data_IF_341529984750
#
_entry.id   IF_341529984750
#
_cell.length_a   1.000
_cell.length_b   1.000
_cell.length_c   1.000
_cell.angle_alpha   90.00
_cell.angle_beta   90.00
_cell.angle_gamma   90.00
#
_symmetry.space_group_name_H-M   'P 1'
#
loop_
_entity.id
_entity.type
_entity.pdbx_description
1 polymer ?
#
# COMPACT_ATOMS: atom_id res chain seq x y z
N UNK A 1 -18.63 3.70 -8.11
CA UNK A 1 -17.19 3.63 -7.49
C UNK A 1 -16.71 2.59 -7.73
N UNK A 2 -15.07 2.19 -7.58
CA UNK A 2 -14.10 1.27 -8.66
C UNK A 2 -13.96 0.50 -7.39
N UNK A 3 -13.79 -0.70 -7.86
CA UNK A 3 -12.94 -1.62 -6.85
C UNK A 3 -11.89 -1.67 -6.44
N UNK A 4 -11.51 -1.92 -5.70
CA UNK A 4 -10.04 -1.65 -5.72
C UNK A 4 -8.98 -2.81 -5.27
N UNK A 5 -8.21 -3.15 -5.75
CA UNK A 5 -6.81 -4.19 -5.09
C UNK A 5 -5.88 -3.45 -4.63
N UNK A 6 -5.88 -3.50 -3.21
CA UNK A 6 -4.73 -3.32 -2.64
C UNK A 6 -3.52 -3.92 -2.74
N UNK A 7 -2.25 -3.78 -3.32
CA UNK A 7 -1.21 -4.69 -3.33
C UNK A 7 -0.17 -4.44 -2.58
N UNK A 8 0.39 -5.30 -1.76
CA UNK A 8 1.19 -4.78 -0.27
C UNK A 8 2.06 -5.88 0.47
N UNK A 9 3.16 -5.34 0.48
CA UNK A 9 4.03 -6.67 1.80
C UNK A 9 3.98 -6.25 3.51
N UNK A 10 2.96 -4.87 3.59
CA UNK A 10 3.04 -4.42 4.76
C UNK A 10 1.19 -4.26 5.19
N UNK A 11 1.28 -5.54 5.58
CA UNK A 11 -0.27 -5.63 5.87
C UNK A 11 -0.28 -6.26 7.27
N UNK A 12 -0.85 -6.27 8.65
CA UNK A 12 -1.27 -6.93 9.76
C UNK A 12 -1.60 -8.32 9.31
N UNK A 13 -0.97 -9.61 10.08
CA UNK A 13 -0.75 -9.06 12.28
C UNK A 13 0.78 -8.32 12.25
N UNK A 14 1.56 -8.64 10.82
CA UNK A 14 2.64 -7.94 11.37
C UNK A 14 2.84 -6.55 11.79
N UNK A 15 3.41 -6.04 13.26
CA UNK A 15 3.24 -4.74 13.44
C UNK A 15 4.13 -3.91 12.43
N UNK A 16 3.72 -2.38 12.24
CA UNK A 16 4.47 -1.48 11.86
C UNK A 16 3.32 -0.20 11.06
N UNK A 17 3.94 1.02 11.24
CA UNK A 17 2.90 1.83 10.56
C UNK A 17 2.53 1.78 9.26
N UNK A 18 3.03 0.92 8.31
CA UNK A 18 2.56 0.98 7.09
C UNK A 18 1.12 0.07 7.03
N UNK A 19 1.77 -0.83 7.87
CA UNK A 19 0.60 -2.00 8.11
C UNK A 19 -0.63 -1.49 8.94
N UNK A 20 -0.28 -0.77 9.95
CA UNK A 20 -1.60 0.33 10.32
C UNK A 20 -2.26 1.23 9.41
N UNK A 21 -1.87 1.81 8.50
CA UNK A 21 -1.95 2.69 8.05
C UNK A 21 -2.95 2.22 6.98
N UNK A 22 -2.32 1.32 6.22
CA UNK A 22 -2.90 0.87 5.03
C UNK A 22 -5.04 -0.12 5.37
N UNK A 23 -4.32 -0.56 6.42
CA UNK A 23 -5.36 -1.36 7.71
C UNK A 23 -6.52 -0.14 7.80
N UNK A 24 -6.31 0.75 8.09
CA UNK A 24 -6.53 1.84 9.16
C UNK A 24 -7.72 2.10 7.77
N UNK A 25 -6.98 2.69 6.67
CA UNK A 25 -7.60 2.97 5.67
C UNK A 25 -8.60 2.23 4.70
N UNK A 26 -8.31 0.61 4.52
CA UNK A 26 -9.12 0.31 4.46
C UNK A 26 -10.16 -0.09 4.83
N UNK A 27 -10.52 -0.16 6.57
CA UNK A 27 -11.66 -0.26 7.40
C UNK A 27 -12.59 1.10 6.79
N UNK A 28 -12.12 2.28 6.26
CA UNK A 28 -12.81 3.49 6.43
C UNK A 28 -13.06 3.30 4.87
N UNK A 29 -13.27 2.56 3.52
CA UNK A 29 -13.78 2.34 2.80
C UNK A 29 -14.75 1.46 3.07
N UNK A 30 -15.99 1.19 2.03
CA UNK A 30 -16.31 -0.06 1.56
C UNK A 30 -16.27 -1.00 1.28
N UNK A 31 -16.35 -2.04 2.42
CA UNK A 31 -15.54 -3.22 2.56
C UNK A 31 -15.67 -4.63 0.93
N UNK A 32 -17.33 -3.95 0.51
CA UNK A 32 -17.31 -4.42 -0.70
C UNK A 32 -16.42 -4.09 -1.97
N UNK A 33 -15.88 -3.20 -1.72
CA UNK A 33 -14.81 -2.10 -2.75
C UNK A 33 -13.73 -2.93 -2.54
N UNK A 34 -13.30 -3.45 -1.44
CA UNK A 34 -11.93 -3.53 -1.12
C UNK A 34 -11.77 -5.08 -1.46
N UNK A 35 -10.68 -5.21 -2.11
CA UNK A 35 -9.75 -6.56 -1.94
C UNK A 35 -8.22 -6.56 -1.49
N UNK A 36 -7.53 -7.08 -0.88
CA UNK A 36 -6.39 -6.91 -0.09
C UNK A 36 -5.40 -7.88 -0.84
N UNK A 37 -4.34 -7.82 -1.57
CA UNK A 37 -3.53 -9.23 -1.64
C UNK A 37 -1.85 -8.87 -0.98
N UNK A 38 -2.00 -9.73 -0.11
CA UNK A 38 -0.62 -9.03 0.52
C UNK A 38 0.22 -10.46 1.03
N UNK A 39 1.26 -10.40 1.12
CA UNK A 39 2.70 -11.27 1.77
C UNK A 39 2.23 -12.14 3.15
N UNK A 40 2.87 -13.23 3.25
CA UNK A 40 2.40 -13.89 4.70
C UNK A 40 3.72 -13.35 5.77
N UNK A 41 3.20 -12.90 6.36
CA UNK A 41 4.43 -12.68 7.41
C UNK A 41 5.18 -13.37 7.92
N UNK A 42 4.86 -14.42 8.68
CA UNK A 42 5.43 -15.52 9.28
C UNK A 42 5.42 -17.03 8.93
N UNK A 43 5.86 -17.87 8.35
CA UNK A 43 5.51 -19.36 8.06
C UNK A 43 5.62 -20.18 9.43
N UNK A 44 6.08 -19.97 10.96
CA UNK A 44 5.65 -20.51 11.98
C UNK A 44 4.54 -21.07 11.63
N UNK A 45 4.05 -22.07 12.72
CA UNK A 45 2.10 -22.30 13.02
C UNK A 45 1.74 -21.40 13.85
N UNK A 46 2.04 -20.74 14.78
CA UNK A 46 1.45 -19.71 15.39
C UNK A 46 1.23 -18.34 14.04
N UNK A 47 2.32 -18.20 13.37
CA UNK A 47 2.41 -17.00 13.02
C UNK A 47 1.02 -17.30 11.51
N UNK A 48 1.05 -18.46 10.93
CA UNK A 48 0.05 -18.86 10.11
C UNK A 48 -1.72 -18.80 10.34
N UNK A 49 -1.32 -18.94 12.29
CA UNK A 49 -2.37 -19.50 12.93
C UNK A 49 -3.10 -17.79 12.90
N UNK A 50 -2.23 -16.53 13.83
CA UNK A 50 -2.12 -15.74 13.93
C UNK A 50 -3.12 -14.89 12.73
N UNK A 51 -2.16 -15.18 11.62
CA UNK A 51 -2.74 -14.50 9.85
C UNK A 51 -4.19 -15.08 9.66
N UNK A 52 -4.09 -15.92 9.85
CA UNK A 52 -5.74 -17.06 9.66
C UNK A 52 -6.54 -16.03 10.46
N UNK A 53 -6.42 -15.97 12.22
CA UNK A 53 -7.38 -15.31 12.86
C UNK A 53 -7.53 -14.04 12.59
N UNK A 54 -6.64 -13.23 12.25
CA UNK A 54 -7.03 -11.83 12.00
C UNK A 54 -7.23 -11.37 10.69
N UNK A 55 -6.76 -12.29 9.62
CA UNK A 55 -7.76 -12.27 7.99
C UNK A 55 -9.37 -13.01 8.50
N UNK A 56 -9.73 -13.54 8.91
CA UNK A 56 -11.29 -14.11 9.41
C UNK A 56 -11.94 -12.79 10.29
N UNK A 57 -11.59 -12.03 10.74
CA UNK A 57 -11.87 -10.74 11.27
C UNK A 57 -12.41 -9.83 10.37
N UNK A 58 -11.70 -9.69 9.06
CA UNK A 58 -11.58 -8.43 7.92
C UNK A 58 -13.11 -8.33 7.29
N UNK A 59 -13.66 -7.13 7.33
CA UNK A 59 -14.60 -7.27 6.76
C UNK A 59 -14.61 -6.84 5.46
N UNK A 60 -13.62 -7.26 4.65
CA UNK A 60 -13.40 -7.65 3.37
C UNK A 60 -11.91 -8.39 2.92
N UNK A 61 -11.99 -8.75 1.41
CA UNK A 61 -11.38 -10.26 1.10
C UNK A 61 -10.24 -9.54 1.48
N UNK A 62 -9.06 -10.43 2.17
CA UNK A 62 -7.88 -10.26 2.07
C UNK A 62 -7.26 -12.16 1.44
N UNK A 63 -6.54 -12.18 0.27
CA UNK A 63 -5.86 -12.61 -0.16
C UNK A 63 -3.86 -12.87 -0.01
N UNK A 64 -3.99 -14.25 0.80
CA UNK A 64 -2.35 -14.29 1.22
C UNK A 64 -1.36 -14.59 -0.26
N UNK A 65 -0.46 -14.22 -0.21
CA UNK A 65 0.16 -14.75 -1.16
C UNK A 65 1.62 -15.96 0.09
N UNK A 66 2.02 -17.06 -0.63
CA UNK A 66 2.92 -18.00 -0.03
C UNK A 66 4.41 -17.50 0.41
N UNK A 67 4.51 -16.13 -0.29
CA UNK A 67 5.52 -15.50 -0.06
C UNK A 67 5.63 -14.81 1.26
N UNK A 68 7.04 -14.28 1.91
CA UNK A 68 6.63 -13.29 3.02
C UNK A 68 7.43 -12.58 2.30
N UNK A 69 7.43 -12.47 0.87
CA UNK A 69 7.45 -10.91 0.67
C UNK A 69 7.49 -11.07 -0.89
N UNK A 70 6.19 -10.10 -1.67
CA UNK A 70 6.20 -9.78 -2.97
C UNK A 70 6.66 -9.13 -3.04
N UNK A 71 7.49 -9.66 -4.76
CA UNK A 71 8.72 -8.96 -5.50
C UNK A 71 7.87 -8.50 -6.66
N UNK A 72 8.52 -7.72 -7.93
CA UNK A 72 7.86 -7.87 -9.01
C UNK A 72 8.69 -8.35 -10.32
N UNK A 73 7.93 -9.56 -9.66
CA UNK A 73 8.19 -10.60 -10.51
C UNK A 73 6.79 -11.63 -11.38
N UNK A 74 7.33 -12.14 -12.66
CA UNK A 74 6.49 -12.05 -13.59
C UNK A 74 5.06 -13.15 -12.58
N UNK A 75 5.73 -13.95 -11.71
CA UNK A 75 4.43 -14.55 -10.39
C UNK A 75 3.46 -14.07 -10.20
N UNK A 76 4.52 -12.78 -9.24
CA UNK A 76 3.46 -11.84 -8.25
C UNK A 76 2.46 -11.18 -9.42
N UNK A 77 2.80 -10.73 -10.56
CA UNK A 77 1.96 -9.90 -11.41
C UNK A 77 1.22 -10.59 -11.94
N UNK A 78 1.31 -11.81 -12.66
CA UNK A 78 0.16 -13.06 -12.68
C UNK A 78 -0.38 -12.97 -11.87
N UNK A 79 -0.57 -12.99 -10.80
CA UNK A 79 -1.90 -13.09 -9.81
C UNK A 79 -2.25 -12.19 -9.38
N UNK A 80 -1.61 -11.10 -9.13
CA UNK A 80 -2.49 -9.56 -8.64
C UNK A 80 -2.99 -9.16 -10.30
N UNK A 81 -3.05 -9.57 -11.31
CA UNK A 81 -3.79 -9.84 -12.48
C UNK A 81 -4.74 -10.45 -12.24
N UNK A 82 -4.13 -11.68 -12.15
CA UNK A 82 -5.67 -12.56 -11.74
C UNK A 82 -7.03 -12.30 -10.80
N UNK A 83 -6.28 -11.85 -9.83
CA UNK A 83 -6.94 -11.17 -8.96
C UNK A 83 -7.81 -9.97 -8.83
N UNK A 84 -7.26 -9.03 -9.96
CA UNK A 84 -7.81 -7.88 -10.96
C UNK A 84 -8.66 -8.19 -10.93
N UNK A 85 -8.69 -9.28 -12.26
CA UNK A 85 -10.11 -9.64 -12.98
C UNK A 85 -10.98 -10.53 -12.30
N UNK A 86 -10.65 -11.55 -11.23
CA UNK A 86 -11.30 -12.57 -10.47
C UNK A 86 -12.37 -11.87 -9.73
N UNK A 87 -12.14 -11.10 -8.79
CA UNK A 87 -12.83 -9.89 -8.43
C UNK A 87 -13.62 -8.34 -8.47
N UNK A 88 -13.48 -8.40 -10.29
CA UNK A 88 -14.03 -7.15 -10.70
C UNK A 88 -13.12 -6.30 -10.69
N UNK A 89 -11.75 -6.04 -9.75
CA UNK A 89 -11.49 -4.31 -9.56
C UNK A 89 -10.92 -3.79 -10.59
N UNK A 90 -11.25 -2.62 -10.97
CA UNK A 90 -10.97 -1.38 -11.83
C UNK A 90 -9.82 -0.48 -11.57
N UNK A 91 -9.54 -0.30 -9.70
CA UNK A 91 -8.12 0.52 -9.49
C UNK A 91 -7.55 -0.86 -8.42
N UNK A 92 -6.35 -0.50 -8.36
CA UNK A 92 -5.28 -0.93 -8.03
C UNK A 92 -4.52 0.52 -7.07
N UNK A 93 -4.49 0.12 -5.71
CA UNK A 93 -3.61 0.76 -4.60
C UNK A 93 -2.56 -0.27 -4.12
N UNK A 94 -0.80 0.18 -4.85
CA UNK A 94 0.07 -0.09 -3.85
C UNK A 94 0.41 0.33 -2.64
N UNK A 95 0.45 -0.30 -2.11
CA UNK A 95 0.49 -0.25 -0.18
C UNK A 95 1.96 0.56 -0.03
N UNK A 96 2.86 0.15 -0.85
CA UNK A 96 4.39 1.19 -0.68
C UNK A 96 4.49 1.38 -2.63
N UNK A 97 4.80 2.47 -3.04
CA UNK A 97 5.11 2.58 -4.32
C UNK A 97 6.27 1.74 -4.79
N UNK A 98 7.09 1.47 -4.20
CA UNK A 98 8.63 0.91 -4.45
C UNK A 98 8.96 -0.75 -3.74
N UNK A 99 8.87 -1.83 -4.40
CA UNK A 99 9.30 -2.00 -5.55
C UNK A 99 7.53 -2.05 -6.47
N UNK A 100 6.42 -2.30 -5.91
CA UNK A 100 5.19 -2.98 -6.55
C UNK A 100 4.49 -2.14 -7.55
N UNK A 101 4.84 -0.65 -7.12
CA UNK A 101 4.13 0.06 -8.42
C UNK A 101 5.14 -0.70 -9.73
N UNK A 102 5.69 -1.44 -9.51
CA UNK A 102 6.32 -1.73 -11.29
C UNK A 102 5.35 -2.93 -11.93
N UNK A 103 4.61 -3.10 -10.92
CA UNK A 103 3.05 -3.98 -11.72
C UNK A 103 2.21 -3.30 -12.22
N UNK A 104 2.52 -1.95 -12.11
CA UNK A 104 1.09 -1.05 -12.88
C UNK A 104 1.22 -0.64 -14.25
N UNK A 105 1.85 -1.39 -15.48
CA UNK A 105 2.03 -1.29 -17.05
C UNK A 105 0.98 -2.77 -16.93
N UNK A 106 1.40 -3.85 -16.22
CA UNK A 106 0.80 -5.38 -16.64
C UNK A 106 -0.74 -4.72 -16.50
N UNK A 107 -1.19 -5.01 -14.39
CA UNK A 107 -2.24 -4.39 -14.30
C UNK A 107 -3.41 -3.26 -15.32
N UNK A 108 -2.56 -2.01 -15.89
CA UNK A 108 -3.13 -1.43 -16.69
C UNK A 108 -3.80 -2.34 -17.91
N UNK A 109 -2.89 -2.78 -18.71
CA UNK A 109 -3.71 -3.91 -19.72
C UNK A 109 -4.44 -5.13 -19.36
N UNK A 110 -4.38 -4.96 -18.17
CA UNK A 110 -5.15 -6.12 -17.72
C UNK A 110 -6.72 -5.55 -17.16
N UNK A 111 -6.86 -4.29 -17.45
CA UNK A 111 -8.22 -3.82 -17.50
C UNK A 111 -7.97 -2.47 -16.21
N UNK A 112 -7.04 -2.59 -15.08
CA UNK A 112 -7.35 -1.31 -14.37
C UNK A 112 -7.38 -0.37 -14.71
N UNK A 113 -8.21 0.65 -14.57
CA UNK A 113 -8.49 2.31 -15.02
C UNK A 113 -7.96 2.88 -14.00
N UNK A 114 -7.57 2.90 -12.64
CA UNK A 114 -7.21 3.94 -11.97
C UNK A 114 -5.83 2.42 -10.93
N UNK A 115 -5.18 3.87 -10.69
CA UNK A 115 -3.79 3.04 -10.20
C UNK A 115 -3.00 4.19 -9.26
N UNK A 116 -3.06 3.47 -8.21
CA UNK A 116 -2.48 4.94 -6.68
C UNK A 116 -1.27 4.05 -6.36
N UNK A 117 -0.40 5.28 -6.03
CA UNK A 117 1.15 4.45 -5.25
C UNK A 117 1.01 5.39 -4.19
N UNK A 118 1.47 4.43 -2.99
CA UNK A 118 1.96 5.29 -1.98
C UNK A 118 3.52 5.87 -1.54
N UNK A 119 3.44 6.60 -0.89
CA UNK A 119 5.15 6.70 -0.42
C UNK A 119 5.10 7.03 1.15
N UNK A 120 5.70 6.69 1.71
CA UNK A 120 6.51 6.48 3.52
C UNK A 120 7.35 7.53 3.88
N UNK A 121 8.40 7.25 2.98
CA UNK A 121 9.55 8.48 3.36
C UNK A 121 10.33 7.78 3.04
N UNK A 122 11.25 6.21 3.13
CA UNK A 122 12.12 5.56 2.23
C UNK A 122 12.46 6.07 0.74
N UNK A 123 11.03 6.85 0.38
CA UNK A 123 11.47 6.57 -1.05
C UNK A 123 12.19 8.16 -1.26
N UNK A 124 12.11 8.88 -0.05
CA UNK A 124 12.82 10.68 -0.03
C UNK A 124 14.21 10.26 -0.30
N UNK A 125 14.56 9.12 0.59
CA UNK A 125 16.10 8.57 0.54
C UNK A 125 16.41 8.29 -0.51
N UNK A 126 15.93 7.30 -1.08
CA UNK A 126 16.19 6.20 -2.43
C UNK A 126 15.88 7.25 -3.87
N UNK A 127 15.25 8.63 -3.70
CA UNK A 127 15.42 9.55 -4.97
C UNK A 127 16.69 9.92 -4.95
N UNK A 128 17.43 9.97 -4.09
CA UNK A 128 19.22 10.36 -4.07
C UNK A 128 19.77 9.49 -4.33
N UNK A 129 20.06 7.84 -4.94
CA UNK A 129 20.64 6.99 -5.77
C UNK A 129 20.09 6.57 -7.28
N UNK A 130 20.82 6.58 -7.69
CA UNK A 130 20.96 6.95 -9.18
C UNK A 130 19.62 5.52 -9.97
N UNK A 131 19.80 4.44 -9.12
CA UNK A 131 19.12 3.44 -9.86
C UNK A 131 17.69 3.42 -9.13
N UNK A 132 17.37 3.68 -7.91
CA UNK A 132 16.34 3.64 -7.62
C UNK A 132 15.39 5.18 -8.09
N UNK A 133 16.26 6.32 -8.56
CA UNK A 133 15.41 7.31 -9.37
C UNK A 133 15.07 6.89 -10.51
N UNK A 134 15.51 6.29 -11.39
CA UNK A 134 14.98 5.42 -12.54
C UNK A 134 13.51 4.20 -12.13
N UNK A 135 13.80 3.80 -10.78
CA UNK A 135 12.60 3.41 -10.37
C UNK A 135 11.75 3.81 -10.11
N UNK A 136 11.65 5.32 -9.36
CA UNK A 136 11.09 5.81 -8.73
C UNK A 136 10.14 6.51 -10.32
N UNK A 137 10.96 7.06 -11.43
CA UNK A 137 10.55 7.93 -12.49
C UNK A 137 9.29 6.75 -13.14
N UNK A 138 9.98 5.28 -13.39
CA UNK A 138 9.20 4.13 -13.72
C UNK A 138 7.87 4.28 -13.18
N UNK A 139 7.53 4.00 -12.06
CA UNK A 139 6.37 4.34 -11.08
C UNK A 139 5.56 5.24 -11.39
N UNK A 140 6.03 6.65 -11.20
CA UNK A 140 5.00 7.80 -11.54
C UNK A 140 4.68 7.62 -12.91
N UNK A 141 5.24 6.90 -13.88
CA UNK A 141 5.18 7.06 -15.49
C UNK A 141 4.22 5.94 -15.56
N UNK A 142 4.08 4.91 -14.47
CA UNK A 142 2.96 4.03 -15.12
C UNK A 142 1.96 4.35 -13.67
N UNK A 143 1.97 4.87 -12.83
CA UNK A 143 0.89 5.20 -11.96
C UNK A 143 -0.13 6.99 -12.24
N UNK A 144 -1.37 6.95 -11.80
CA UNK A 144 -2.18 7.95 -11.93
C UNK A 144 -1.95 9.04 -10.57
N UNK A 145 -1.60 8.24 -10.05
CA UNK A 145 -1.66 9.03 -8.30
C UNK A 145 -0.54 8.83 -7.39
N UNK A 146 0.60 9.22 -7.34
CA UNK A 146 1.38 9.29 -5.92
C UNK A 146 1.31 10.06 -4.84
N UNK A 147 1.44 9.28 -3.89
CA UNK A 147 0.77 10.07 -2.64
C UNK A 147 1.99 10.44 -1.58
N UNK A 148 1.85 11.26 -0.78
CA UNK A 148 2.97 11.80 -0.22
C UNK A 148 2.39 12.19 1.18
N UNK A 149 3.65 12.29 2.28
CA UNK A 149 2.92 12.06 3.48
C UNK A 149 3.12 14.08 4.35
N UNK A 150 4.48 15.03 3.31
CA UNK A 150 4.37 16.30 3.26
C UNK A 150 5.21 16.40 2.52
N UNK A 151 5.56 18.16 2.32
CA UNK A 151 6.15 19.18 1.55
C UNK A 151 7.72 18.57 1.29
N UNK A 152 8.28 17.74 2.79
CA UNK A 152 9.96 17.34 2.79
C UNK A 152 9.97 16.18 1.67
N UNK A 153 8.79 15.52 1.73
CA UNK A 153 8.97 14.18 1.12
C UNK A 153 8.71 14.59 0.20
N UNK A 154 7.79 15.16 -0.86
CA UNK A 154 7.25 15.44 -2.04
C UNK A 154 8.46 16.47 -2.65
N UNK A 155 8.91 17.23 -2.11
CA UNK A 155 9.86 17.71 -3.08
C UNK A 155 11.28 16.90 -3.67
N UNK A 156 11.34 16.00 -2.47
CA UNK A 156 12.33 14.89 -3.13
C UNK A 156 12.19 13.81 -3.95
N UNK A 157 11.06 13.21 -3.84
CA UNK A 157 10.09 12.89 -4.36
C UNK A 157 10.08 13.02 -5.88
N UNK A 158 9.69 14.52 -5.92
CA UNK A 158 9.58 14.68 -7.37
C UNK A 158 10.25 15.13 -8.14
N UNK A 159 11.52 15.61 -7.51
CA UNK A 159 13.01 15.49 -7.71
C UNK A 159 13.15 13.89 -9.15
N UNK A 160 12.50 13.02 -8.42
CA UNK A 160 12.89 11.65 -9.19
C UNK A 160 11.96 11.11 -10.01
N UNK A 161 10.69 12.15 -10.46
CA UNK A 161 9.81 11.94 -10.93
C UNK A 161 9.79 12.82 -13.10
N UNK A 162 9.85 12.44 -13.59
CA UNK A 162 8.87 13.41 -14.49
C UNK A 162 7.22 14.56 -14.11
N UNK A 163 7.83 15.62 -15.00
CA UNK A 163 7.03 16.79 -14.36
C UNK A 163 5.49 16.69 -14.15
N UNK A 164 5.24 15.83 -15.35
CA UNK A 164 3.55 14.97 -15.46
C UNK A 164 3.29 14.59 -14.23
N UNK A 165 4.55 13.57 -13.63
CA UNK A 165 4.24 12.24 -12.81
C UNK A 165 3.82 13.22 -11.37
N UNK A 166 4.64 14.50 -11.24
CA UNK A 166 5.46 14.98 -9.85
C UNK A 166 3.71 15.81 -9.50
N UNK A 167 3.66 16.16 -10.98
CA UNK A 167 1.84 17.82 -11.08
C UNK A 167 0.54 16.37 -10.62
N UNK A 168 0.56 15.26 -10.29
CA UNK A 168 -0.46 14.11 -9.97
C UNK A 168 -0.32 13.72 -8.53
N UNK A 169 1.24 14.22 -7.77
CA UNK A 169 0.89 13.60 -6.45
C UNK A 169 0.44 14.97 -5.69
N UNK A 170 -0.22 13.69 -4.55
CA UNK A 170 -1.06 13.93 -3.85
C UNK A 170 -0.91 13.79 -2.12
N UNK A 171 -1.01 14.60 -1.26
CA UNK A 171 -0.78 14.48 0.00
C UNK A 171 -1.54 13.47 0.36
N UNK A 172 -1.13 12.58 1.37
CA UNK A 172 -1.90 11.42 2.15
C UNK A 172 -1.14 11.02 3.41
N UNK A 173 -1.46 12.26 4.62
CA UNK A 173 -0.71 11.89 5.79
C UNK A 173 -1.39 10.80 6.57
N UNK A 174 -1.04 9.91 7.69
CA UNK A 174 -1.79 9.30 8.58
C UNK A 174 -2.60 10.06 9.46
N UNK A 175 -3.62 9.59 9.52
CA UNK A 175 -4.56 10.62 10.42
C UNK A 175 -4.61 9.76 12.00
N UNK A 176 -5.37 10.29 13.10
CA UNK A 176 -5.10 10.28 14.44
C UNK A 176 -7.04 9.68 14.54
N UNK A 177 -6.86 8.73 15.36
CA UNK A 177 -8.37 8.07 15.78
C UNK A 177 -8.35 9.43 16.87
N UNK A 178 -9.42 10.05 17.01
CA UNK A 178 -9.76 11.11 18.24
C UNK A 178 -10.44 10.62 19.04
N UNK A 179 -11.35 9.07 19.04
CA UNK A 179 -11.93 8.03 20.39
C UNK A 179 -10.88 7.69 20.84
N UNK A 180 -10.11 7.12 20.43
CA UNK A 180 -8.47 6.55 21.10
C UNK A 180 -7.82 7.64 21.98
N UNK A 181 -7.28 8.72 20.83
CA UNK A 181 -6.46 9.16 21.51
C UNK A 181 -6.70 11.10 21.48
N UNK A 182 -7.68 11.24 23.10
CA UNK A 182 -7.81 12.24 23.37
C UNK A 182 -7.41 12.42 24.75
N UNK A 183 -8.17 14.30 25.03
CA UNK A 183 -7.09 14.73 26.74
C UNK A 183 -8.20 13.85 27.39
N UNK A 184 -7.27 12.83 28.46
CA UNK A 184 -7.60 11.89 29.79
C UNK A 184 -7.19 10.69 29.29
N UNK A 185 -7.13 10.41 27.74
CA UNK A 185 -6.60 8.81 27.71
C UNK A 185 -5.41 8.53 28.58
N UNK A 186 -5.89 8.03 29.54
CA UNK A 186 -4.34 7.38 30.27
C UNK A 186 -3.12 8.48 30.44
N UNK A 187 -3.11 9.71 30.01
CA UNK A 187 -1.72 9.99 30.28
C UNK A 187 -1.34 10.57 32.03
N UNK A 188 -2.14 10.32 32.75
CA UNK A 188 -2.22 10.37 34.34
C UNK A 188 -1.35 9.23 34.98
N UNK A 189 -1.89 7.77 34.33
CA UNK A 189 -1.21 6.64 34.62
C UNK A 189 -0.27 6.17 33.98
N UNK A 190 0.30 7.05 33.24
CA UNK A 190 2.19 6.84 32.72
C UNK A 190 2.94 8.32 32.99
N UNK A 191 2.30 9.05 34.07
CA UNK A 191 3.47 10.08 35.15
C UNK A 191 3.46 9.84 36.14
N UNK A 192 2.91 8.85 36.94
CA UNK A 192 3.51 8.18 38.45
C UNK A 192 4.82 7.39 38.09
#
# INVERSE_FOLDING_TARGET
MHKTLIVTNDFPPRPGGIQAFLHNMALRLDPEQIVVYASTWKRSREGIEATAAFDAEQPFTVVRDRTTMLLPTPRVTRRAVSLLREHGCSSVWFGAAAPLGLLGPALRRAGAERLVATTHGHEAGWAQLPAARRLLRRIGEGTDTITYLGEYTRSRIASALTPQAAARMVQLPPGVDEKTFHPGSGGDAVRE
#
